data_IF_034357298005
#
_entry.id   IF_034357298005
#
_cell.length_a   1.000
_cell.length_b   1.000
_cell.length_c   1.000
_cell.angle_alpha   90.00
_cell.angle_beta   90.00
_cell.angle_gamma   90.00
#
_symmetry.space_group_name_H-M   'P 1'
#
loop_
_entity.id
_entity.type
_entity.pdbx_description
1 polymer ?
#
# COMPACT_ATOMS: atom_id res chain seq x y z
N UNK A 1 -0.43 8.53 28.65
CA UNK A 1 -1.11 7.38 27.51
C UNK A 1 -1.94 8.29 26.40
N UNK A 2 -1.42 7.78 25.21
CA UNK A 2 -2.56 8.57 24.22
C UNK A 2 -3.74 8.90 24.38
N UNK A 3 -4.14 10.40 24.13
CA UNK A 3 -5.88 10.82 24.51
C UNK A 3 -6.78 9.92 23.76
N UNK A 4 -8.04 9.18 24.13
CA UNK A 4 -8.34 8.89 23.64
C UNK A 4 -9.59 9.93 22.00
N UNK A 5 -9.64 9.47 20.76
CA UNK A 5 -10.06 10.38 19.99
C UNK A 5 -11.69 10.75 20.25
N UNK A 6 -12.04 12.16 20.10
CA UNK A 6 -13.00 12.48 20.45
C UNK A 6 -13.93 12.06 19.40
N UNK A 7 -15.36 12.27 19.92
CA UNK A 7 -16.45 11.61 19.41
C UNK A 7 -17.25 12.02 18.43
N UNK A 8 -16.87 13.45 18.07
CA UNK A 8 -16.91 14.51 16.78
C UNK A 8 -15.96 14.30 15.96
N UNK A 9 -14.99 13.98 16.08
CA UNK A 9 -14.04 13.23 15.20
C UNK A 9 -14.51 12.11 14.72
N UNK A 10 -15.50 11.30 15.09
CA UNK A 10 -15.89 10.02 14.36
C UNK A 10 -16.66 9.72 12.81
N UNK A 11 -16.91 10.45 12.38
CA UNK A 11 -17.44 10.83 10.54
C UNK A 11 -16.10 11.07 10.06
N UNK A 12 -14.98 11.84 10.35
CA UNK A 12 -13.82 12.29 9.77
C UNK A 12 -13.05 10.68 10.27
N UNK A 13 -12.99 9.78 11.20
CA UNK A 13 -12.42 8.63 11.22
C UNK A 13 -13.37 7.53 10.31
N UNK A 14 -14.05 7.34 10.52
CA UNK A 14 -15.09 6.58 9.21
C UNK A 14 -14.54 6.77 7.23
N UNK A 15 -14.64 8.49 7.02
CA UNK A 15 -13.92 8.68 5.69
C UNK A 15 -12.56 8.40 5.46
N UNK A 16 -11.74 8.56 6.48
CA UNK A 16 -10.17 8.39 6.71
C UNK A 16 -9.96 6.74 6.41
N UNK A 17 -10.54 5.90 7.02
CA UNK A 17 -10.67 4.20 6.98
C UNK A 17 -10.94 3.86 5.86
N UNK A 18 -12.27 4.26 4.93
CA UNK A 18 -12.64 4.25 3.55
C UNK A 18 -11.60 4.59 2.69
N UNK A 19 -11.26 5.63 2.53
CA UNK A 19 -9.65 6.01 1.91
C UNK A 19 -8.67 5.09 2.19
N UNK A 20 -8.33 4.92 3.54
CA UNK A 20 -7.49 3.80 3.51
C UNK A 20 -7.13 2.66 3.10
N UNK A 21 -8.96 2.16 3.47
CA UNK A 21 -8.86 0.43 2.20
C UNK A 21 -9.29 0.72 1.34
N UNK A 22 -9.47 1.91 -0.05
CA UNK A 22 -9.18 1.73 -1.27
C UNK A 22 -7.63 2.22 -2.17
N UNK A 23 -7.23 3.01 -0.94
CA UNK A 23 -5.66 3.02 -1.37
C UNK A 23 -4.38 2.05 -0.69
N UNK A 24 -5.01 1.24 0.07
CA UNK A 24 -4.17 -0.06 0.54
C UNK A 24 -4.70 -1.36 -0.42
N UNK A 25 -5.95 -1.43 -0.85
CA UNK A 25 -6.13 -2.70 -1.90
C UNK A 25 -5.11 -2.07 -3.32
N UNK A 26 -5.65 -1.23 -4.07
CA UNK A 26 -4.95 -0.18 -5.25
C UNK A 26 -3.31 -0.40 -4.97
N UNK A 27 -3.47 -0.30 -4.11
CA UNK A 27 -1.27 -0.49 -3.95
C UNK A 27 -1.06 -1.82 -3.37
N UNK A 28 -1.72 -2.53 -2.84
CA UNK A 28 -1.54 -4.33 -2.79
C UNK A 28 -1.68 -4.69 -4.26
N UNK A 29 -2.40 -4.00 -4.86
CA UNK A 29 -2.67 -4.72 -6.22
C UNK A 29 -1.25 -4.49 -7.17
N UNK A 30 -0.87 -3.05 -6.96
CA UNK A 30 -0.11 -2.77 -7.64
C UNK A 30 1.02 -3.42 -7.26
N UNK A 31 1.73 -3.53 -6.00
CA UNK A 31 2.95 -4.28 -5.44
C UNK A 31 2.96 -5.81 -5.96
N UNK A 32 1.31 -6.36 -6.03
CA UNK A 32 1.79 -7.77 -6.43
C UNK A 32 1.57 -8.14 -8.09
N UNK A 33 1.75 -6.90 -9.07
CA UNK A 33 2.08 -6.80 -10.67
C UNK A 33 3.38 -6.93 -10.33
N UNK A 34 3.88 -5.30 -9.75
CA UNK A 34 5.40 -5.09 -9.69
C UNK A 34 5.91 -6.24 -9.42
N UNK A 35 5.62 -7.60 -8.18
CA UNK A 35 6.41 -8.42 -8.31
C UNK A 35 6.29 -9.89 -9.05
N UNK A 36 5.22 -9.89 -10.08
CA UNK A 36 4.94 -10.70 -11.18
C UNK A 36 6.22 -10.01 -12.06
N UNK A 37 5.93 -8.75 -12.18
CA UNK A 37 7.09 -8.34 -13.62
C UNK A 37 8.16 -8.12 -13.45
N UNK A 38 8.98 -8.03 -11.66
CA UNK A 38 10.38 -8.67 -11.43
C UNK A 38 10.99 -10.23 -11.40
N UNK A 39 9.57 -10.52 -11.20
CA UNK A 39 9.74 -12.43 -11.58
C UNK A 39 10.18 -12.93 -12.92
N UNK A 40 9.62 -12.27 -13.97
CA UNK A 40 9.15 -12.24 -15.37
C UNK A 40 10.28 -11.88 -15.47
N UNK A 41 10.85 -10.73 -15.55
CA UNK A 41 12.05 -10.14 -15.70
C UNK A 41 13.50 -10.53 -15.24
N UNK A 42 13.72 -10.98 -14.38
CA UNK A 42 15.28 -11.16 -13.64
C UNK A 42 15.14 -13.14 -13.10
N UNK A 43 13.82 -13.70 -13.75
CA UNK A 43 14.25 -14.98 -13.25
C UNK A 43 14.67 -15.72 -14.69
N UNK A 44 14.80 -16.91 -15.00
CA UNK A 44 14.90 -17.32 -16.17
C UNK A 44 14.56 -17.35 -17.63
N UNK A 45 13.39 -16.51 -17.07
CA UNK A 45 11.82 -16.31 -18.61
C UNK A 45 12.84 -15.25 -19.14
N UNK A 46 13.17 -13.99 -18.20
CA UNK A 46 14.11 -12.69 -18.96
C UNK A 46 13.08 -12.15 -20.15
N UNK A 47 11.73 -12.12 -19.65
CA UNK A 47 10.85 -11.12 -20.38
C UNK A 47 9.99 -10.01 -20.18
N UNK A 48 9.98 -9.20 -20.57
CA UNK A 48 9.31 -7.72 -20.06
C UNK A 48 7.87 -7.16 -21.41
N UNK A 49 6.70 -7.08 -20.53
CA UNK A 49 5.65 -6.57 -20.97
C UNK A 49 5.50 -5.27 -21.89
N UNK A 50 5.05 -5.19 -22.94
CA UNK A 50 5.54 -3.76 -23.64
C UNK A 50 4.18 -3.37 -24.14
N UNK A 51 3.54 -2.58 -24.84
CA UNK A 51 2.58 -1.85 -25.70
C UNK A 51 2.53 -0.96 -26.80
N UNK A 52 2.04 -1.17 -27.91
CA UNK A 52 2.57 -1.11 -28.82
C UNK A 52 3.82 -1.04 -29.52
N UNK A 53 4.30 -1.32 -30.21
CA UNK A 53 5.29 -1.12 -31.39
C UNK A 53 5.57 -2.17 -32.39
N UNK A 54 6.32 -3.03 -32.75
CA UNK A 54 6.63 -4.04 -33.75
C UNK A 54 6.14 -5.25 -33.38
N UNK A 55 5.62 -5.60 -31.98
CA UNK A 55 5.57 -7.07 -31.63
C UNK A 55 4.08 -6.63 -31.46
N UNK A 56 2.89 -5.59 -31.39
CA UNK A 56 1.79 -5.24 -31.56
C UNK A 56 1.00 -4.32 -30.62
N UNK A 57 -0.19 -4.62 -30.38
CA UNK A 57 -1.22 -3.98 -29.13
C UNK A 57 -0.26 -4.12 -27.52
N UNK A 58 0.04 -5.82 -27.43
CA UNK A 58 0.22 -6.05 -25.77
C UNK A 58 1.54 -7.51 -26.46
N UNK A 59 2.29 -7.35 -26.18
CA UNK A 59 3.51 -8.28 -26.01
C UNK A 59 4.53 -8.84 -25.54
N UNK A 60 5.17 -9.68 -25.43
CA UNK A 60 6.87 -9.91 -24.48
C UNK A 60 8.14 -9.58 -25.55
N UNK A 61 8.80 -8.90 -24.59
CA UNK A 61 10.15 -8.69 -25.38
C UNK A 61 10.73 -9.41 -24.16
N UNK A 62 11.81 -9.74 -25.61
CA UNK A 62 12.77 -10.80 -24.30
C UNK A 62 14.02 -9.27 -23.72
N UNK A 63 14.25 -9.82 -22.70
CA UNK A 63 15.22 -9.15 -21.77
C UNK A 63 16.54 -10.27 -21.62
N UNK A 64 17.66 -9.11 -21.94
CA UNK A 64 18.76 -9.44 -22.43
C UNK A 64 19.60 -9.41 -21.51
N UNK A 65 20.21 -10.57 -20.48
CA UNK A 65 21.14 -10.25 -19.75
C UNK A 65 22.30 -9.86 -19.64
N UNK A 66 22.66 -8.76 -19.12
CA UNK A 66 24.49 -8.31 -19.60
C UNK A 66 25.79 -9.03 -19.24
N UNK A 67 26.51 -9.01 -19.52
CA UNK A 67 27.61 -9.81 -19.22
C UNK A 67 28.05 -9.69 -18.01
N UNK A 68 27.50 -9.29 -17.31
CA UNK A 68 28.16 -9.30 -15.92
C UNK A 68 26.93 -9.62 -15.07
N UNK A 69 25.58 -10.29 -15.37
CA UNK A 69 24.31 -10.31 -15.10
C UNK A 69 24.22 -11.97 -14.30
N UNK A 70 24.73 -11.87 -12.98
CA UNK A 70 24.59 -13.30 -11.63
C UNK A 70 23.55 -13.36 -10.68
N UNK A 71 23.09 -14.15 -10.86
CA UNK A 71 21.69 -14.01 -10.46
C UNK A 71 21.52 -13.96 -8.30
N UNK A 72 22.77 -13.51 -7.96
CA UNK A 72 22.80 -12.89 -6.54
C UNK A 72 23.75 -11.48 -6.54
N UNK A 73 23.57 -11.45 -8.04
CA UNK A 73 24.57 -9.06 -8.02
C UNK A 73 23.79 -8.47 -7.37
N UNK A 74 22.91 -9.00 -7.29
CA UNK A 74 21.82 -7.92 -6.20
C UNK A 74 21.99 -7.71 -5.07
N UNK A 75 22.53 -8.93 -4.21
CA UNK A 75 22.49 -8.71 -2.91
C UNK A 75 23.96 -9.26 -2.51
N UNK A 76 25.07 -8.77 -3.35
CA UNK A 76 26.22 -9.24 -2.96
C UNK A 76 26.72 -7.35 -3.03
N UNK A 77 27.30 -7.29 -1.53
CA UNK A 77 27.62 -5.98 -1.60
C UNK A 77 29.12 -5.57 -2.57
N UNK A 78 28.72 -4.69 -3.67
CA UNK A 78 29.75 -4.18 -4.21
C UNK A 78 30.12 -4.80 -5.38
N UNK A 79 28.53 -5.67 -5.79
CA UNK A 79 28.04 -6.21 -7.20
C UNK A 79 27.57 -4.95 -7.92
N UNK A 80 28.00 -4.94 -9.62
CA UNK A 80 27.63 -4.02 -9.95
C UNK A 80 26.19 -4.70 -10.77
N UNK A 81 25.31 -4.53 -10.37
CA UNK A 81 24.02 -4.45 -10.39
C UNK A 81 23.34 -5.72 -11.57
N UNK A 82 22.79 -6.43 -12.10
CA UNK A 82 22.30 -6.90 -13.24
C UNK A 82 21.88 -6.06 -14.42
N UNK A 83 22.52 -5.31 -15.29
CA UNK A 83 21.91 -4.72 -16.62
C UNK A 83 21.28 -5.74 -17.24
N UNK A 84 19.97 -5.04 -16.80
CA UNK A 84 19.08 -6.06 -18.43
C UNK A 84 18.80 -5.10 -19.67
N UNK A 85 19.37 -5.29 -20.62
CA UNK A 85 18.53 -4.85 -21.45
C UNK A 85 17.44 -5.14 -22.43
N UNK A 86 16.41 -4.61 -22.36
CA UNK A 86 14.77 -4.57 -22.94
C UNK A 86 15.34 -4.57 -24.72
N UNK A 87 14.78 -5.52 -25.29
CA UNK A 87 15.13 -5.64 -27.07
C UNK A 87 13.46 -5.23 -27.28
N UNK A 88 12.37 -4.44 -26.41
CA UNK A 88 11.21 -3.89 -26.72
C UNK A 88 11.25 -2.44 -27.81
N UNK A 89 10.38 -2.09 -28.44
CA UNK A 89 10.32 -0.91 -28.66
C UNK A 89 9.31 -0.31 -28.75
N UNK A 90 8.58 -0.46 -27.52
CA UNK A 90 6.94 -0.37 -27.35
C UNK A 90 7.49 0.93 -26.02
N UNK A 91 6.04 1.13 -25.27
CA UNK A 91 5.77 1.24 -24.11
C UNK A 91 6.41 0.46 -23.04
N UNK A 92 7.38 0.60 -22.26
CA UNK A 92 7.40 -0.65 -21.21
C UNK A 92 6.36 -0.58 -20.26
N UNK A 93 5.50 -1.72 -20.32
CA UNK A 93 4.63 -1.83 -18.81
C UNK A 93 5.41 -1.98 -17.16
N UNK A 94 6.51 -2.62 -17.49
CA UNK A 94 7.20 -2.78 -16.36
C UNK A 94 7.46 -1.63 -16.09
N UNK A 95 7.74 -0.53 -16.29
CA UNK A 95 8.38 0.62 -15.95
C UNK A 95 7.01 1.49 -15.74
N UNK A 96 6.21 1.26 -16.04
CA UNK A 96 4.76 2.06 -15.89
C UNK A 96 4.01 1.60 -14.64
N UNK A 97 4.25 0.42 -14.41
CA UNK A 97 3.85 -0.28 -13.04
C UNK A 97 4.59 0.41 -12.42
N UNK A 98 5.86 0.55 -12.74
CA UNK A 98 7.03 0.86 -11.36
C UNK A 98 6.25 2.32 -11.07
N UNK A 99 6.30 3.06 -11.75
CA UNK A 99 5.76 4.84 -11.47
C UNK A 99 4.76 5.02 -11.33
N UNK A 100 3.66 4.25 -11.52
CA UNK A 100 2.20 4.34 -11.02
C UNK A 100 2.08 3.73 -9.81
N UNK A 101 3.00 2.50 -9.47
CA UNK A 101 2.69 1.97 -8.06
C UNK A 101 3.23 3.09 -7.05
N UNK A 102 4.46 3.61 -7.43
CA UNK A 102 5.27 4.79 -6.62
C UNK A 102 4.24 5.85 -6.24
N UNK A 103 3.61 6.57 -7.30
CA UNK A 103 2.68 7.25 -7.17
C UNK A 103 1.06 7.22 -6.17
N UNK A 104 0.76 5.72 -6.23
CA UNK A 104 0.09 5.24 -5.41
C UNK A 104 0.14 5.19 -4.21
N UNK A 105 1.91 4.42 -3.59
CA UNK A 105 2.35 4.03 -2.59
C UNK A 105 2.20 5.65 -1.43
N UNK A 106 2.82 6.75 -2.22
CA UNK A 106 2.42 8.20 -1.75
C UNK A 106 1.32 8.46 -1.43
N UNK A 107 -0.10 8.24 -2.47
CA UNK A 107 -1.13 8.43 -1.55
C UNK A 107 -1.31 7.65 -0.83
N UNK A 108 -1.14 6.32 -0.75
CA UNK A 108 -0.82 5.33 0.83
C UNK A 108 -0.83 5.70 2.25
N UNK A 109 0.38 6.16 1.95
CA UNK A 109 1.22 6.83 3.35
C UNK A 109 0.56 7.91 3.80
N UNK A 110 -0.24 8.92 2.79
CA UNK A 110 -0.93 10.05 3.34
C UNK A 110 -2.37 9.11 3.96
N UNK A 111 -2.94 8.58 3.33
CA UNK A 111 -4.25 7.46 3.88
C UNK A 111 -3.88 7.15 5.52
N UNK A 112 -2.31 5.95 5.50
CA UNK A 112 -1.79 5.74 6.51
C UNK A 112 -1.45 7.21 7.67
N UNK A 113 -1.32 7.70 7.18
CA UNK A 113 -1.20 9.04 8.32
C UNK A 113 -2.22 9.66 8.96
N UNK A 114 -3.48 9.66 7.69
CA UNK A 114 -4.61 10.37 8.07
C UNK A 114 -5.25 8.97 9.32
N UNK A 115 -5.18 8.45 9.10
CA UNK A 115 -5.90 7.24 10.01
C UNK A 115 -4.91 7.07 11.42
N UNK A 116 -3.85 6.86 11.29
CA UNK A 116 -2.85 7.18 12.33
C UNK A 116 -3.11 8.50 13.40
N UNK A 117 -2.78 9.65 12.84
CA UNK A 117 -3.31 10.80 13.50
C UNK A 117 -4.73 10.83 14.47
N UNK A 118 -5.76 10.69 13.47
CA UNK A 118 -6.99 10.75 13.63
C UNK A 118 -7.08 9.51 15.08
N UNK A 119 -6.29 8.70 14.81
CA UNK A 119 -6.94 7.46 16.08
C UNK A 119 -5.62 7.53 17.13
N UNK A 120 -4.63 8.32 16.92
CA UNK A 120 -4.02 8.79 18.14
C UNK A 120 -3.19 7.72 18.64
N UNK A 121 -2.44 6.76 17.28
CA UNK A 121 -2.05 5.34 17.38
C UNK A 121 -0.39 5.76 18.14
N UNK A 122 0.01 4.64 18.93
CA UNK A 122 1.80 5.15 18.79
C UNK A 122 3.00 5.09 17.18
N UNK A 123 3.61 5.44 17.13
CA UNK A 123 4.26 5.62 15.91
C UNK A 123 4.64 4.19 15.30
N UNK A 124 4.74 3.26 15.99
CA UNK A 124 5.09 1.72 15.57
C UNK A 124 3.75 1.59 15.05
N UNK A 125 2.72 2.23 14.95
CA UNK A 125 1.64 1.39 14.20
C UNK A 125 1.85 1.98 12.97
N UNK A 126 2.04 3.05 12.86
CA UNK A 126 2.26 3.61 11.79
C UNK A 126 3.30 3.10 10.66
N UNK A 127 4.62 3.04 11.27
CA UNK A 127 5.97 2.22 10.33
C UNK A 127 4.76 0.81 9.72
N UNK A 128 4.51 0.03 11.16
CA UNK A 128 3.61 -1.16 10.47
C UNK A 128 2.36 -0.64 9.22
N UNK A 129 1.70 -0.01 9.22
CA UNK A 129 0.77 0.38 8.31
C UNK A 129 2.07 0.75 6.78
N UNK A 130 2.63 1.63 6.57
CA UNK A 130 4.13 2.15 5.94
C UNK A 130 4.08 0.52 5.44
N UNK A 131 4.82 -0.08 6.11
CA UNK A 131 5.34 -1.32 5.70
C UNK A 131 4.47 -1.86 4.93
N UNK A 132 3.37 -1.97 4.90
CA UNK A 132 1.85 -3.08 4.04
C UNK A 132 2.16 -2.82 2.31
N UNK A 133 2.16 -1.30 2.10
CA UNK A 133 2.78 -1.09 0.68
C UNK A 133 3.58 -1.09 0.10
N UNK A 134 4.48 -1.99 0.89
CA UNK A 134 6.29 -2.69 0.57
C UNK A 134 6.37 -3.92 0.55
N UNK A 135 5.64 -4.78 1.58
CA UNK A 135 5.88 -6.45 1.66
C UNK A 135 4.44 -6.87 1.27
N UNK A 136 4.65 -7.81 -0.11
CA UNK A 136 3.76 -8.56 -1.22
C UNK A 136 2.55 -8.93 0.29
N UNK A 137 1.19 -9.23 0.25
CA UNK A 137 -0.22 -9.64 0.46
C UNK A 137 -0.02 -9.24 2.31
N UNK A 138 1.39 -8.16 2.84
CA UNK A 138 1.50 -7.67 3.92
C UNK A 138 -0.06 -6.74 4.18
N UNK A 139 -0.43 -5.96 3.34
CA UNK A 139 -1.08 -4.87 2.71
C UNK A 139 -2.65 -5.24 2.95
N UNK A 140 -3.20 -6.04 2.38
CA UNK A 140 -4.03 -6.83 2.51
C UNK A 140 -4.81 -7.29 4.16
N UNK A 141 -3.47 -8.17 4.67
CA UNK A 141 -3.41 -8.34 6.28
C UNK A 141 -3.83 -7.29 7.05
N UNK A 142 -3.15 -6.38 7.20
CA UNK A 142 -3.37 -4.77 7.68
C UNK A 142 -4.02 -4.21 7.18
N UNK A 143 -4.81 -3.70 6.57
CA UNK A 143 -6.08 -3.50 5.71
C UNK A 143 -7.28 -4.00 6.99
N UNK A 144 -7.26 -5.62 6.90
CA UNK A 144 -8.54 -5.86 7.26
C UNK A 144 -8.55 -5.68 9.18
N UNK A 145 -7.38 -6.18 9.54
CA UNK A 145 -7.29 -6.23 10.91
C UNK A 145 -7.08 -4.92 11.14
N UNK A 146 -6.73 -3.47 10.59
CA UNK A 146 -7.07 -2.42 11.11
C UNK A 146 -8.57 -1.94 10.73
N UNK A 147 -9.19 -2.19 9.63
CA UNK A 147 -10.76 -1.81 9.72
C UNK A 147 -11.38 -2.42 10.76
N UNK A 148 -11.25 -3.57 11.10
CA UNK A 148 -11.77 -4.66 12.21
C UNK A 148 -11.33 -3.62 13.18
N UNK A 149 -10.24 -3.43 13.72
CA UNK A 149 -9.82 -2.81 15.10
C UNK A 149 -10.77 -1.11 15.14
N UNK A 150 -10.09 -0.53 14.12
CA UNK A 150 -11.21 1.11 14.23
C UNK A 150 -12.65 0.67 14.26
N UNK A 151 -13.36 -0.33 13.44
CA UNK A 151 -15.06 -0.38 13.43
C UNK A 151 -15.12 -0.53 14.80
N UNK A 152 -14.47 -1.34 15.53
CA UNK A 152 -14.92 -2.45 16.93
C UNK A 152 -14.58 -1.35 17.87
N UNK A 153 -13.89 -0.27 17.72
CA UNK A 153 -13.57 1.02 18.78
C UNK A 153 -14.96 2.48 18.58
N UNK A 154 -14.90 2.44 17.52
CA UNK A 154 -16.16 3.60 17.21
C UNK A 154 -17.55 2.74 17.69
N UNK A 155 -17.92 1.15 17.39
CA UNK A 155 -19.30 0.45 17.99
C UNK A 155 -19.05 0.89 19.32
N UNK A 156 -17.92 0.21 20.33
CA UNK A 156 -17.61 0.26 21.29
C UNK A 156 -18.10 1.63 22.47
N UNK A 157 -17.42 2.46 21.66
CA UNK A 157 -18.08 3.98 22.17
C UNK A 157 -19.38 4.72 21.75
N UNK A 158 -19.67 4.16 20.58
CA UNK A 158 -21.24 4.70 20.28
C UNK A 158 -21.71 4.52 21.39
N UNK A 159 -22.05 2.63 21.52
CA UNK A 159 -22.38 2.01 22.51
C UNK A 159 -22.40 2.87 24.15
N UNK A 160 -21.30 2.81 24.80
CA UNK A 160 -21.44 3.69 25.82
C UNK A 160 -21.89 4.97 25.88
N UNK A 161 -21.90 5.70 24.78
CA UNK A 161 -22.48 6.89 24.30
C UNK A 161 -24.01 6.74 24.73
N UNK A 162 -24.71 5.28 24.10
CA UNK A 162 -26.01 5.93 24.24
C UNK A 162 -26.56 4.68 25.46
N UNK A 163 -25.65 4.19 26.51
CA UNK A 163 -26.16 3.68 27.51
C UNK A 163 -25.56 4.98 28.97
N UNK A 164 -25.12 5.71 28.65
CA UNK A 164 -24.93 6.90 29.58
C UNK A 164 -26.26 7.50 29.82
N UNK A 165 -26.25 7.75 31.42
CA UNK A 165 -27.32 8.06 31.73
C UNK A 165 -27.72 10.04 31.29
N UNK A 166 -28.92 10.40 30.97
CA UNK A 166 -29.45 11.03 30.41
C UNK A 166 -29.13 12.17 31.56
N UNK A 167 -28.17 13.45 31.52
CA UNK A 167 -27.90 14.56 32.70
C UNK A 167 -29.66 14.99 32.80
N UNK A 168 -29.65 14.52 34.31
CA UNK A 168 -30.85 15.21 35.16
C UNK A 168 -30.78 16.91 34.33
N UNK A 169 -32.53 17.76 33.83
CA UNK A 169 -32.38 18.87 33.40
C UNK A 169 -32.06 19.78 35.30
N UNK A 170 -31.11 20.90 34.81
CA UNK A 170 -30.68 21.32 35.73
C UNK A 170 -31.83 22.29 35.85
N UNK A 171 -32.63 22.08 37.27
CA UNK A 171 -33.74 22.62 37.51
C UNK A 171 -33.53 24.51 37.63
N UNK A 172 -33.45 24.69 36.99
CA UNK A 172 -33.94 26.87 36.76
C UNK A 172 -34.09 27.08 38.57
N UNK A 173 -32.95 27.00 39.27
CA UNK A 173 -33.14 28.26 40.81
C UNK A 173 -32.72 29.75 40.46
#
# INVERSE_FOLDING_TARGET
MPRAPKLASFPAIRGALKFYQICSIITGVGLLLLVTEMILKYTPIHVELFLGGSGGFLWFADAVPGPDCQWFSLFVPGGNGCSILSTGDGVNISLAILVVHGWFYVVYLISCFRVWSLMRWPFRRFVFLALGGVVPFLSFILEVRTARRVRAYLAEREAAKASAPVPAPEGNR
#
